data_IF_233824063647
#
_entry.id   IF_233824063647
#
_cell.length_a   1.000
_cell.length_b   1.000
_cell.length_c   1.000
_cell.angle_alpha   90.00
_cell.angle_beta   90.00
_cell.angle_gamma   90.00
#
_symmetry.space_group_name_H-M   'P 1'
#
loop_
_entity.id
_entity.type
_entity.pdbx_description
1 polymer ?
#
# COMPACT_ATOMS: atom_id res chain seq x y z
N UNK A 1 1.81 -0.48 -3.59
CA UNK A 1 0.80 -1.47 -4.00
C UNK A 1 -0.73 -1.33 -3.09
N UNK A 2 -1.81 -1.36 -3.93
CA UNK A 2 -2.69 -1.97 -3.17
C UNK A 2 -3.18 -3.51 -2.98
N UNK A 3 -2.80 -3.60 -1.41
CA UNK A 3 -3.00 -5.01 -0.77
C UNK A 3 -4.25 -5.09 -0.71
N UNK A 4 -5.01 -6.43 -0.98
CA UNK A 4 -5.88 -6.79 -0.48
C UNK A 4 -6.71 -6.25 0.79
N UNK A 5 -5.38 -6.14 1.90
CA UNK A 5 -5.68 -5.81 3.10
C UNK A 5 -6.12 -4.37 3.04
N UNK A 6 -5.63 -3.22 2.30
CA UNK A 6 -6.15 -2.33 2.38
C UNK A 6 -7.56 -1.67 1.77
N UNK A 7 -7.71 -2.71 0.68
CA UNK A 7 -9.05 -3.23 0.18
C UNK A 7 -10.51 -3.01 1.28
N UNK A 8 -9.68 -3.66 2.09
CA UNK A 8 -10.82 -4.38 3.63
C UNK A 8 -10.56 -3.03 4.34
N UNK A 9 -9.84 -2.89 4.78
CA UNK A 9 -8.63 -1.74 5.88
C UNK A 9 -9.43 -0.36 6.20
N UNK A 10 -9.45 0.05 4.82
CA UNK A 10 -9.94 1.60 4.16
C UNK A 10 -11.49 1.62 4.92
N UNK A 11 -12.38 0.98 3.64
CA UNK A 11 -13.71 1.11 4.11
C UNK A 11 -13.69 0.73 5.00
N UNK A 12 -13.34 0.07 6.25
CA UNK A 12 -13.64 -0.34 7.44
C UNK A 12 -13.22 0.44 8.59
N UNK A 13 -12.12 1.32 8.38
CA UNK A 13 -11.87 2.06 9.24
C UNK A 13 -12.53 3.88 8.81
N UNK A 14 -13.44 4.07 7.79
CA UNK A 14 -14.32 5.01 7.17
C UNK A 14 -15.13 4.72 8.40
N UNK A 15 -15.99 3.36 8.02
CA UNK A 15 -17.17 2.91 8.11
C UNK A 15 -17.05 3.04 10.41
N UNK A 16 -16.10 2.85 10.64
CA UNK A 16 -16.25 2.80 12.14
C UNK A 16 -15.39 4.44 13.08
N UNK A 17 -14.81 4.72 12.25
CA UNK A 17 -13.70 6.55 12.55
C UNK A 17 -14.00 7.58 11.76
N UNK A 18 -14.90 7.39 10.67
CA UNK A 18 -15.51 7.98 9.86
C UNK A 18 -14.80 9.01 8.66
N UNK A 19 -15.23 9.87 8.15
CA UNK A 19 -14.35 10.49 6.50
C UNK A 19 -13.10 10.84 7.01
N UNK A 20 -12.48 11.39 8.26
CA UNK A 20 -11.33 12.03 8.08
C UNK A 20 -9.78 11.29 7.68
N UNK A 21 -10.45 9.87 7.52
CA UNK A 21 -9.06 9.00 6.73
C UNK A 21 -8.79 9.40 5.43
N UNK A 22 -10.15 9.98 4.80
CA UNK A 22 -10.02 10.33 3.39
C UNK A 22 -8.94 11.25 3.19
N UNK A 23 -7.86 11.95 4.15
CA UNK A 23 -6.55 12.81 3.60
C UNK A 23 -5.68 11.92 3.75
N UNK A 24 -5.72 9.95 3.73
CA UNK A 24 -4.89 9.52 3.49
C UNK A 24 -4.20 9.77 1.70
N UNK A 25 -5.64 10.07 1.18
CA UNK A 25 -5.15 10.17 -0.37
C UNK A 25 -4.33 11.35 -0.75
N UNK A 26 -4.71 12.58 -0.10
CA UNK A 26 -3.63 13.60 -0.10
C UNK A 26 -2.54 13.89 0.36
N UNK A 27 -2.07 12.45 1.51
CA UNK A 27 -0.77 12.35 2.05
C UNK A 27 0.06 11.64 0.75
N UNK A 28 -0.84 11.22 -0.01
CA UNK A 28 -0.44 9.46 -0.77
C UNK A 28 -0.08 10.55 -2.09
N UNK A 29 -0.31 11.80 -2.36
CA UNK A 29 -0.29 12.95 -3.35
C UNK A 29 1.17 13.40 -3.03
N UNK A 30 1.58 13.95 -1.47
CA UNK A 30 2.83 14.72 -1.10
C UNK A 30 3.76 13.63 -0.75
N UNK A 31 3.53 12.66 -0.67
CA UNK A 31 4.12 10.93 -0.60
C UNK A 31 4.79 11.27 -2.26
N UNK A 32 4.30 10.62 -3.79
CA UNK A 32 4.58 10.84 -4.94
C UNK A 32 4.85 11.95 -5.39
N UNK A 33 5.32 13.47 -4.91
CA UNK A 33 5.87 14.69 -4.90
C UNK A 33 7.05 14.41 -4.42
N UNK A 34 7.01 13.66 -2.95
CA UNK A 34 8.45 13.62 -2.76
C UNK A 34 9.46 12.34 -3.54
N UNK A 35 8.91 11.78 -3.47
CA UNK A 35 9.41 10.39 -4.05
C UNK A 35 10.04 10.72 -5.46
N UNK A 36 9.16 11.89 -6.63
CA UNK A 36 9.70 12.16 -7.90
C UNK A 36 10.68 13.02 -7.61
N UNK A 37 10.50 14.19 -6.35
CA UNK A 37 11.31 15.69 -6.49
C UNK A 37 12.73 14.88 -5.50
N UNK A 38 12.57 14.16 -4.90
CA UNK A 38 13.79 13.46 -3.45
C UNK A 38 14.34 12.81 -3.96
N UNK A 39 13.95 11.53 -4.22
CA UNK A 39 14.40 9.78 -4.22
C UNK A 39 14.71 9.91 -5.38
N UNK A 40 13.85 9.91 -6.21
CA UNK A 40 13.99 9.74 -8.04
C UNK A 40 15.08 10.40 -8.60
N UNK A 41 15.86 11.76 -8.49
CA UNK A 41 16.69 12.35 -9.35
C UNK A 41 18.06 11.90 -8.87
N UNK A 42 18.26 10.96 -6.99
CA UNK A 42 19.25 10.74 -6.60
C UNK A 42 19.48 9.18 -7.01
N UNK A 43 18.32 8.13 -7.27
CA UNK A 43 18.21 7.07 -7.41
C UNK A 43 18.82 6.82 -9.17
N UNK A 44 17.75 7.31 -9.46
CA UNK A 44 18.33 7.53 -11.15
C UNK A 44 19.96 7.75 -11.63
N UNK A 45 20.48 8.97 -10.83
CA UNK A 45 21.78 9.09 -10.80
C UNK A 45 23.10 8.18 -10.48
N UNK A 46 22.55 7.56 -9.14
CA UNK A 46 23.73 6.80 -8.95
C UNK A 46 23.60 4.80 -9.74
N UNK A 47 22.54 4.84 -10.06
CA UNK A 47 22.07 3.61 -10.98
C UNK A 47 22.13 2.34 -10.01
N UNK A 48 22.01 2.27 -8.91
CA UNK A 48 22.52 1.31 -7.70
C UNK A 48 21.39 -0.19 -7.79
N UNK A 49 22.07 -1.32 -7.69
CA UNK A 49 20.75 -2.52 -7.86
C UNK A 49 19.80 -2.49 -6.80
N UNK A 50 20.67 -1.93 -5.39
CA UNK A 50 20.09 -1.90 -3.76
C UNK A 50 20.09 -0.80 -3.41
N UNK A 51 19.11 -0.22 -2.39
CA UNK A 51 18.88 1.06 -1.61
C UNK A 51 20.06 0.75 -0.89
N UNK A 52 20.29 -0.62 -0.44
CA UNK A 52 21.20 -1.17 0.68
C UNK A 52 22.75 -0.63 0.07
N UNK A 53 23.14 -0.59 -1.38
CA UNK A 53 24.36 0.42 -1.92
C UNK A 53 24.40 1.46 -1.49
N UNK A 54 23.24 1.77 -1.60
CA UNK A 54 23.59 3.75 -1.09
C UNK A 54 23.78 4.13 0.31
N UNK A 55 23.61 3.00 1.06
CA UNK A 55 24.18 2.65 2.76
C UNK A 55 25.64 2.77 2.91
N UNK A 56 26.16 1.55 1.87
CA UNK A 56 27.53 1.21 1.94
C UNK A 56 28.37 2.40 1.45
N UNK A 57 27.70 3.04 0.19
CA UNK A 57 28.10 4.52 -0.15
C UNK A 57 28.54 5.61 0.91
N UNK A 58 27.58 5.95 1.47
CA UNK A 58 27.19 6.65 2.39
C UNK A 58 28.00 6.66 3.82
N UNK A 59 27.85 5.84 3.86
CA UNK A 59 28.27 5.32 5.70
C UNK A 59 29.40 4.11 5.65
N UNK A 60 29.15 2.67 5.64
CA UNK A 60 30.18 1.96 5.44
C UNK A 60 29.23 1.03 5.12
N UNK A 61 30.23 -0.70 4.82
CA UNK A 61 29.66 -1.89 4.50
C UNK A 61 29.25 -2.51 5.99
N UNK A 62 29.55 -2.26 7.04
CA UNK A 62 28.57 -3.07 8.11
C UNK A 62 27.11 -2.37 8.24
N UNK A 63 27.19 -1.31 8.08
CA UNK A 63 26.11 -0.64 8.03
C UNK A 63 24.76 -1.38 6.52
N UNK A 64 24.95 -1.63 5.25
CA UNK A 64 24.56 -2.46 4.27
C UNK A 64 24.75 -3.91 5.06
N UNK A 65 25.40 -4.51 5.99
CA UNK A 65 25.00 -5.76 6.04
C UNK A 65 23.74 -5.56 7.40
N UNK A 66 24.06 -4.44 8.06
CA UNK A 66 23.07 -4.99 9.09
C UNK A 66 21.41 -4.60 8.65
N UNK A 67 21.85 -3.24 7.91
CA UNK A 67 20.37 -2.87 7.15
C UNK A 67 19.69 -4.04 5.91
N UNK A 68 20.05 -4.59 5.56
CA UNK A 68 19.84 -5.94 4.59
C UNK A 68 19.52 -7.14 5.84
N UNK A 69 19.95 -7.07 6.56
CA UNK A 69 19.37 -8.35 7.58
C UNK A 69 18.31 -8.06 8.01
N UNK A 70 17.92 -6.91 8.86
CA UNK A 70 17.27 -6.10 9.39
C UNK A 70 16.04 -6.00 8.77
N UNK A 71 16.18 -6.09 7.34
CA UNK A 71 14.78 -5.93 6.72
C UNK A 71 14.49 -7.14 6.29
N UNK A 72 15.60 -8.29 5.92
CA UNK A 72 15.10 -9.71 5.31
C UNK A 72 14.44 -9.84 6.62
N UNK A 73 15.00 -9.98 8.24
CA UNK A 73 13.81 -10.69 9.09
C UNK A 73 12.53 -10.18 9.16
N UNK A 74 12.22 -8.45 9.16
CA UNK A 74 10.78 -7.73 8.94
C UNK A 74 9.75 -8.17 8.05
N UNK A 75 10.71 -8.91 6.58
CA UNK A 75 9.79 -9.38 6.20
C UNK A 75 9.89 -10.85 5.79
N UNK A 76 10.55 -11.75 6.79
CA UNK A 76 10.15 -12.74 6.93
C UNK A 76 8.60 -12.51 7.87
N UNK A 77 9.01 -12.00 8.73
CA UNK A 77 7.74 -11.93 9.60
C UNK A 77 6.64 -11.10 9.11
N UNK A 78 6.79 -10.74 8.12
CA UNK A 78 5.44 -9.59 7.61
C UNK A 78 4.71 -10.35 6.61
N UNK A 79 5.39 -11.27 5.73
CA UNK A 79 4.90 -12.00 4.76
C UNK A 79 4.16 -13.07 4.64
N UNK A 80 4.14 -13.87 5.92
CA UNK A 80 3.11 -14.48 6.21
C UNK A 80 1.82 -13.98 6.65
N UNK A 81 1.82 -12.82 7.21
CA UNK A 81 0.75 -11.71 7.59
C UNK A 81 -0.09 -11.31 6.37
N UNK A 82 0.68 -11.04 5.09
CA UNK A 82 0.04 -10.66 3.94
C UNK A 82 -0.16 -11.61 3.27
N UNK A 83 -0.25 -12.93 3.20
CA UNK A 83 -0.64 -14.02 2.04
C UNK A 83 -1.82 -14.54 3.23
N UNK A 84 -1.87 -14.56 4.45
CA UNK A 84 -3.21 -14.59 5.50
C UNK A 84 -4.27 -13.81 4.99
N UNK A 85 -4.37 -12.68 4.78
CA UNK A 85 -5.33 -11.58 4.26
C UNK A 85 -6.23 -12.28 3.00
N UNK A 86 -5.35 -12.12 1.92
CA UNK A 86 -6.27 -12.86 0.94
C UNK A 86 -6.86 -14.40 1.21
N UNK A 87 -5.85 -15.39 1.67
CA UNK A 87 -6.69 -16.81 1.82
C UNK A 87 -7.65 -16.58 2.78
N UNK A 88 -7.77 -15.66 3.85
CA UNK A 88 -8.98 -15.77 5.03
C UNK A 88 -10.21 -15.26 4.03
N UNK A 89 -9.91 -14.01 3.03
CA UNK A 89 -10.93 -14.07 2.16
C UNK A 89 -11.54 -15.01 1.17
N UNK A 90 -10.85 -16.01 0.82
CA UNK A 90 -11.03 -17.18 -0.02
C UNK A 90 -11.80 -17.93 0.76
N UNK A 91 -11.50 -17.92 1.97
CA UNK A 91 -11.93 -18.84 3.12
C UNK A 91 -13.32 -18.81 3.23
N UNK A 92 -13.58 -17.34 3.62
CA UNK A 92 -15.11 -16.94 3.53
C UNK A 92 -15.51 -17.06 2.75
N UNK A 93 -15.13 -17.11 1.60
CA UNK A 93 -16.77 -17.27 0.38
C UNK A 93 -16.08 -18.89 -0.08
N UNK A 94 -15.87 -19.36 -0.04
CA UNK A 94 -15.35 -21.16 -0.50
C UNK A 94 -15.51 -21.94 0.55
N UNK A 95 -15.26 -21.69 2.04
CA UNK A 95 -15.74 -22.45 2.61
C UNK A 95 -14.38 -23.24 3.21
N UNK A 96 -13.72 -23.47 2.21
CA UNK A 96 -12.05 -24.37 2.63
C UNK A 96 -11.36 -24.13 3.93
N UNK A 97 -10.23 -24.84 3.98
CA UNK A 97 -9.67 -25.00 4.81
C UNK A 97 -8.63 -23.80 4.44
N UNK A 98 -8.27 -22.87 5.60
CA UNK A 98 -7.14 -21.89 5.45
C UNK A 98 -6.17 -22.14 5.16
N UNK A 99 -5.80 -23.13 5.77
CA UNK A 99 -4.08 -23.20 5.67
C UNK A 99 -4.00 -24.16 4.45
N UNK A 100 -4.82 -25.39 3.63
CA UNK A 100 -4.54 -25.56 2.15
C UNK A 100 -4.53 -24.26 1.46
N UNK A 101 -5.45 -23.47 1.66
CA UNK A 101 -5.60 -21.93 0.78
C UNK A 101 -4.39 -21.40 0.90
N UNK A 102 -3.69 -21.18 2.07
CA UNK A 102 -2.75 -20.22 2.10
C UNK A 102 -1.27 -20.95 1.74
N UNK A 103 -1.37 -22.44 2.03
CA UNK A 103 -0.20 -23.14 0.77
C UNK A 103 -0.27 -22.82 -0.34
N UNK A 104 -1.52 -23.36 -1.50
CA UNK A 104 -1.59 -23.08 -2.13
C UNK A 104 -1.83 -22.01 -2.83
N UNK A 105 -1.99 -20.58 -2.59
CA UNK A 105 -1.71 -19.80 -2.99
C UNK A 105 -0.14 -18.86 -2.90
N UNK A 106 0.63 -19.65 -1.56
CA UNK A 106 2.13 -19.19 -1.34
C UNK A 106 3.05 -20.18 -2.61
N UNK A 107 2.23 -21.35 -2.74
CA UNK A 107 2.90 -21.95 -4.17
C UNK A 107 3.00 -21.37 -5.55
N UNK A 108 1.56 -20.99 -5.87
CA UNK A 108 1.48 -20.27 -6.59
C UNK A 108 2.12 -18.71 -7.12
N UNK A 109 2.41 -18.21 -5.79
CA UNK A 109 2.96 -16.56 -5.70
C UNK A 109 4.48 -17.00 -6.02
N UNK A 110 5.40 -18.24 -5.34
CA UNK A 110 6.51 -18.73 -5.37
C UNK A 110 6.53 -19.10 -6.93
N UNK A 111 6.20 -20.18 -7.87
CA UNK A 111 6.27 -20.63 -8.69
C UNK A 111 6.36 -19.28 -10.12
N UNK A 112 5.27 -18.55 -9.81
CA UNK A 112 5.38 -17.13 -11.23
C UNK A 112 6.38 -16.32 -11.09
N UNK A 113 6.75 -15.84 -9.87
CA UNK A 113 7.79 -14.94 -8.91
C UNK A 113 9.37 -15.55 -9.53
N UNK A 114 9.38 -16.78 -9.46
CA UNK A 114 10.68 -17.56 -10.11
C UNK A 114 10.80 -17.42 -11.37
N UNK A 115 10.34 -17.64 -12.13
CA UNK A 115 9.94 -18.04 -13.59
C UNK A 115 10.19 -16.51 -14.51
N UNK A 116 9.13 -15.89 -14.05
CA UNK A 116 9.07 -14.41 -14.79
C UNK A 116 9.83 -13.51 -13.92
N UNK A 117 10.30 -13.41 -12.96
CA UNK A 117 11.73 -12.34 -11.80
C UNK A 117 10.05 -10.95 -11.64
N UNK A 118 11.38 -9.89 -12.00
CA UNK A 118 10.69 -8.55 -11.44
C UNK A 118 9.32 -8.25 -12.89
N UNK A 119 9.93 -9.13 -13.88
CA UNK A 119 9.05 -8.50 -14.93
C UNK A 119 7.29 -9.74 -15.01
N UNK A 120 7.50 -10.59 -14.38
CA UNK A 120 6.20 -10.82 -14.37
C UNK A 120 5.17 -10.16 -13.22
N UNK A 121 6.06 -9.67 -11.92
CA UNK A 121 5.34 -9.37 -10.85
C UNK A 121 5.35 -8.09 -11.20
N UNK A 122 5.88 -7.41 -12.20
CA UNK A 122 4.97 -5.80 -12.30
C UNK A 122 3.72 -5.97 -13.20
N UNK A 123 3.67 -7.08 -14.22
CA UNK A 123 2.50 -7.51 -14.67
C UNK A 123 1.73 -8.41 -14.05
N UNK A 124 1.72 -8.96 -13.19
CA UNK A 124 0.64 -9.24 -12.01
C UNK A 124 -0.30 -7.89 -11.09
N UNK A 125 0.90 -6.90 -10.88
CA UNK A 125 0.28 -6.04 -10.23
C UNK A 125 -0.42 -5.27 -10.99
N UNK A 126 0.09 -4.84 -12.38
CA UNK A 126 -0.72 -4.52 -13.39
C UNK A 126 -2.00 -5.20 -13.63
N UNK A 127 -2.43 -6.53 -13.63
CA UNK A 127 -3.88 -6.83 -13.72
C UNK A 127 -4.10 -6.78 -12.61
N UNK A 128 -3.93 -6.98 -11.25
CA UNK A 128 -4.34 -6.53 -10.07
C UNK A 128 -5.40 -5.47 -9.21
N UNK A 129 -4.32 -4.23 -10.00
CA UNK A 129 -4.44 -2.60 -10.17
C UNK A 129 -6.01 -2.75 -10.54
N UNK A 130 -5.97 -3.04 -12.09
CA UNK A 130 -6.77 -3.10 -13.46
C UNK A 130 -8.50 -3.99 -12.70
N UNK A 131 -8.07 -5.00 -12.00
CA UNK A 131 -9.37 -5.99 -11.48
C UNK A 131 -9.44 -4.70 -10.34
N UNK A 132 -8.98 -4.73 -9.21
CA UNK A 132 -8.90 -4.01 -8.24
C UNK A 132 -10.03 -2.77 -8.37
N UNK A 133 -9.92 -1.86 -9.21
CA UNK A 133 -10.36 -0.73 -9.52
C UNK A 133 -11.47 -0.99 -10.29
N UNK A 134 -12.01 -1.97 -11.26
CA UNK A 134 -13.21 -2.28 -11.73
C UNK A 134 -14.47 -2.99 -10.51
N UNK A 135 -13.37 -3.83 -10.02
CA UNK A 135 -14.58 -4.18 -8.52
C UNK A 135 -14.79 -3.26 -7.54
N UNK A 136 -13.72 -2.33 -7.48
CA UNK A 136 -14.33 -1.22 -6.58
C UNK A 136 -15.38 -0.10 -7.11
N UNK A 137 -15.51 0.16 -8.26
CA UNK A 137 -16.42 0.82 -9.35
C UNK A 137 -18.03 0.23 -9.17
N UNK A 138 -17.63 -1.22 -9.50
CA UNK A 138 -18.86 -2.04 -9.74
C UNK A 138 -19.83 -2.07 -7.90
N UNK A 139 -19.06 -2.25 -7.33
CA UNK A 139 -19.05 -2.20 -5.76
C UNK A 139 -19.73 -0.93 -5.29
N UNK A 140 -19.33 0.20 -5.53
CA UNK A 140 -19.68 1.82 -5.43
C UNK A 140 -21.49 1.71 -6.41
N UNK A 141 -21.04 1.51 -7.44
CA UNK A 141 -22.41 1.46 -7.81
C UNK A 141 -23.31 0.75 -7.61
N UNK A 142 -23.10 -0.27 -7.47
CA UNK A 142 -24.09 -1.46 -6.74
C UNK A 142 -24.82 -1.03 -5.36
N UNK A 143 -23.58 -0.80 -4.63
CA UNK A 143 -23.87 -0.27 -2.93
C UNK A 143 -24.39 1.36 -3.21
N UNK A 144 -24.18 1.91 -4.23
CA UNK A 144 -25.47 3.02 -4.26
C UNK A 144 -26.13 3.07 -5.09
N UNK A 145 -27.01 2.18 -5.76
CA UNK A 145 -28.31 1.76 -6.20
C UNK A 145 -29.10 0.57 -4.91
N UNK A 146 -28.56 0.13 -4.23
CA UNK A 146 -29.12 -0.45 -3.36
C UNK A 146 -29.39 0.14 -2.13
N UNK A 147 -28.77 1.70 -1.99
CA UNK A 147 -28.99 2.31 -0.57
C UNK A 147 -30.28 3.87 -1.34
N UNK A 148 -30.75 3.71 -2.53
CA UNK A 148 -31.59 4.61 -3.01
C UNK A 148 -31.16 5.83 -3.54
N UNK A 149 -29.96 6.00 -3.66
CA UNK A 149 -29.11 7.15 -4.56
C UNK A 149 -27.68 7.17 -3.85
N UNK A 150 -27.48 8.53 -3.93
CA UNK A 150 -25.90 9.30 -3.74
C UNK A 150 -26.60 10.02 -2.22
N UNK A 151 -27.62 10.35 -2.50
CA UNK A 151 -28.78 11.51 -1.36
C UNK A 151 -28.76 10.77 -0.18
N UNK A 152 -29.07 9.13 -0.16
CA UNK A 152 -29.42 8.53 0.87
C UNK A 152 -28.27 8.31 1.03
N UNK A 153 -26.94 8.11 0.46
CA UNK A 153 -26.00 7.54 1.08
C UNK A 153 -25.59 9.08 2.06
N UNK A 154 -25.28 10.17 1.68
CA UNK A 154 -24.28 11.25 2.47
C UNK A 154 -25.90 11.63 3.28
N UNK A 155 -27.26 11.20 3.50
CA UNK A 155 -27.75 11.60 4.76
C UNK A 155 -27.87 10.50 5.84
N UNK A 156 -27.46 9.37 4.92
CA UNK A 156 -27.36 8.32 6.23
C UNK A 156 -25.97 8.25 6.92
N UNK A 157 -24.95 8.75 6.04
CA UNK A 157 -23.59 9.47 6.42
C UNK A 157 -23.94 10.32 7.55
N UNK A 158 -24.28 11.85 7.67
CA UNK A 158 -25.16 12.72 8.18
C UNK A 158 -25.68 12.42 9.49
N UNK A 159 -26.62 11.41 9.55
CA UNK A 159 -27.40 10.74 10.70
C UNK A 159 -26.70 10.22 11.60
N UNK A 160 -25.41 9.73 10.55
CA UNK A 160 -24.84 8.24 11.56
C UNK A 160 -23.40 9.01 12.57
N UNK A 161 -23.44 10.45 12.25
CA UNK A 161 -22.15 11.68 12.58
C UNK A 161 -20.92 10.99 12.08
N UNK A 162 -20.71 10.37 10.98
CA UNK A 162 -19.36 9.76 10.17
C UNK A 162 -18.75 11.13 9.30
N UNK A 163 -19.87 11.82 9.29
CA UNK A 163 -18.93 13.12 8.38
C UNK A 163 -17.87 13.99 9.06
N UNK A 164 -16.92 13.46 10.03
CA UNK A 164 -15.93 14.38 10.40
C UNK A 164 -15.23 14.28 9.27
N UNK A 165 -15.18 16.30 8.97
CA UNK A 165 -13.61 16.50 8.40
C UNK A 165 -12.51 17.04 8.47
N UNK A 166 -12.68 17.65 9.59
CA UNK A 166 -11.20 18.93 10.07
C UNK A 166 -11.48 18.25 11.86
N UNK A 167 -10.85 17.87 12.27
CA UNK A 167 -10.71 17.23 13.88
C UNK A 167 -8.54 17.88 14.17
N UNK A 168 -8.86 19.01 14.01
CA UNK A 168 -7.71 19.78 13.96
C UNK A 168 -7.13 19.79 15.48
N UNK A 169 -7.58 19.76 16.29
CA UNK A 169 -6.72 18.81 17.76
C UNK A 169 -5.29 18.61 17.47
N UNK A 170 -4.37 19.32 17.59
CA UNK A 170 -3.19 18.44 17.68
C UNK A 170 -2.99 17.64 19.07
N UNK A 171 -3.41 17.10 19.60
CA UNK A 171 -3.04 16.41 20.98
C UNK A 171 -3.13 15.02 20.44
N UNK A 172 -2.26 14.58 20.65
CA UNK A 172 -1.42 13.58 20.37
C UNK A 172 -1.78 12.07 21.20
N UNK A 173 -2.18 12.22 21.92
CA UNK A 173 -3.23 10.90 22.87
C UNK A 173 -4.49 10.77 21.77
N UNK A 174 -5.20 11.23 21.11
CA UNK A 174 -6.16 11.11 19.93
C UNK A 174 -5.82 10.37 18.97
N UNK A 175 -5.95 9.25 19.14
CA UNK A 175 -5.50 8.29 17.22
C UNK A 175 -5.40 8.86 16.26
N UNK A 176 -6.57 9.54 16.10
CA UNK A 176 -6.46 9.98 14.49
C UNK A 176 -7.06 11.11 14.83
N UNK A 177 -5.92 12.36 14.25
CA UNK A 177 -6.28 13.59 14.13
C UNK A 177 -5.91 14.20 12.95
N UNK A 178 -6.36 15.54 12.13
CA UNK A 178 -6.09 15.83 10.74
C UNK A 178 -4.98 15.74 10.85
N UNK A 179 -4.08 16.28 11.87
CA UNK A 179 -2.58 16.46 11.90
C UNK A 179 -1.52 14.66 11.34
N UNK A 180 -2.06 14.10 12.07
CA UNK A 180 -1.30 12.59 12.77
C UNK A 180 -1.49 11.87 11.22
N UNK A 181 -2.72 12.04 10.58
CA UNK A 181 -3.46 11.17 9.32
C UNK A 181 -2.50 12.05 7.92
N UNK A 182 -2.86 12.91 7.95
CA UNK A 182 -2.20 14.22 6.80
C UNK A 182 -0.25 13.71 6.85
N UNK A 183 0.28 14.04 8.16
CA UNK A 183 1.64 14.50 7.97
C UNK A 183 2.11 12.90 8.27
N UNK A 184 1.45 11.84 9.63
CA UNK A 184 1.73 10.93 9.74
C UNK A 184 2.18 9.94 8.66
N UNK A 185 0.70 9.87 7.53
CA UNK A 185 0.58 8.91 6.48
C UNK A 185 1.37 9.37 5.45
N UNK A 186 1.86 10.82 5.00
CA UNK A 186 2.70 10.89 4.15
C UNK A 186 4.05 10.90 5.06
N UNK A 187 4.70 10.67 5.87
CA UNK A 187 6.28 10.42 6.00
C UNK A 187 6.03 9.17 5.58
N UNK A 188 5.00 8.16 6.50
CA UNK A 188 5.08 6.51 6.35
C UNK A 188 5.04 6.14 5.11
N UNK A 189 4.12 6.73 4.15
CA UNK A 189 4.15 6.39 2.72
C UNK A 189 5.54 6.70 2.16
N UNK A 190 5.75 7.69 2.58
CA UNK A 190 7.01 8.37 1.79
C UNK A 190 8.22 7.29 2.09
N UNK A 191 8.62 7.12 3.62
CA UNK A 191 9.59 6.19 3.92
C UNK A 191 9.34 4.38 3.25
N UNK A 192 8.10 4.10 3.01
CA UNK A 192 7.40 2.69 2.98
C UNK A 192 7.63 2.80 1.09
N UNK A 193 7.79 3.94 0.17
CA UNK A 193 7.65 3.67 -1.46
C UNK A 193 9.53 4.26 -1.35
N UNK A 194 9.74 5.40 -0.74
CA UNK A 194 10.77 6.07 -1.38
C UNK A 194 12.41 5.14 -0.51
N UNK A 195 12.08 4.06 0.65
CA UNK A 195 13.49 3.78 0.99
C UNK A 195 13.36 1.88 0.99
N UNK A 196 12.35 1.52 0.37
CA UNK A 196 12.02 -0.36 0.02
C UNK A 196 12.26 -0.57 -0.88
N UNK A 197 13.17 -1.45 -1.03
CA UNK A 197 14.18 -2.28 -1.79
C UNK A 197 13.47 -2.34 -3.37
N UNK A 198 12.44 -3.00 -2.98
CA UNK A 198 11.37 -3.46 -4.16
C UNK A 198 11.35 -2.10 -4.66
N UNK A 199 10.61 -1.13 -4.00
CA UNK A 199 10.03 0.02 -4.91
C UNK A 199 11.16 0.70 -5.64
N UNK A 200 12.19 0.92 -4.79
CA UNK A 200 13.55 1.44 -5.53
C UNK A 200 13.77 0.75 -7.04
N UNK A 201 13.95 -0.38 -7.11
CA UNK A 201 14.14 -1.61 -7.86
C UNK A 201 13.03 -0.84 -9.23
N UNK A 202 11.93 -1.25 -8.95
CA UNK A 202 11.08 -1.05 -10.25
C UNK A 202 11.35 0.89 -11.15
N UNK A 203 11.53 1.76 -10.13
CA UNK A 203 11.98 3.05 -10.31
C UNK A 203 13.06 3.28 -11.11
N UNK A 204 13.69 2.64 -11.10
CA UNK A 204 15.35 2.30 -11.61
C UNK A 204 15.38 1.55 -12.91
N UNK A 205 14.44 0.35 -12.87
CA UNK A 205 13.78 -0.43 -14.50
C UNK A 205 13.46 0.31 -15.15
N UNK A 206 12.53 1.25 -14.67
CA UNK A 206 12.13 2.35 -16.39
C UNK A 206 13.53 2.91 -17.30
N UNK A 207 13.34 2.96 -18.55
CA UNK A 207 14.59 3.04 -19.49
C UNK A 207 14.84 4.71 -19.49
N UNK A 208 13.80 5.33 -18.87
CA UNK A 208 14.02 7.26 -18.84
C UNK A 208 13.68 8.19 -17.69
N UNK A 209 14.53 9.11 -17.43
CA UNK A 209 14.23 9.67 -16.03
C UNK A 209 12.12 10.20 -16.72
N UNK A 210 12.11 10.39 -17.97
CA UNK A 210 10.55 10.96 -17.98
C UNK A 210 9.96 10.01 -18.29
N UNK A 211 10.22 9.06 -18.58
CA UNK A 211 8.95 7.59 -18.19
C UNK A 211 8.62 7.51 -16.88
N UNK A 212 10.03 7.55 -15.72
CA UNK A 212 9.93 7.16 -14.81
C UNK A 212 9.36 8.81 -13.56
N UNK A 213 8.99 9.65 -14.26
CA UNK A 213 8.36 11.07 -13.59
C UNK A 213 6.85 10.76 -13.77
#
# INVERSE_FOLDING_TARGET
>A
TLSGVSLLAVPAEIYYYGTLYMFISVAAIVMCLAVNFIFLPVFWKLQLTTIFEYLEIRFAKSIRILASFLFTIANLLLLPLIIYGPSLAFNQVTGFNLHIIAVGMSLLCIFYTTIGGLKAVVWTDTLQLSITLCTLAFVFIMGTISVGGFGSILQKAELGDRIEFFKLNADPTIRNTFWTVLIGSAFVWTALVGINPAMAQRLIAVPSLRNAK
#
